data_IF_768691467842
#
_entry.id   IF_768691467842
#
_cell.length_a   1.000
_cell.length_b   1.000
_cell.length_c   1.000
_cell.angle_alpha   90.00
_cell.angle_beta   90.00
_cell.angle_gamma   90.00
#
_symmetry.space_group_name_H-M   'P 1'
#
loop_
_entity.id
_entity.type
_entity.pdbx_description
1 polymer ?
#
# COMPACT_ATOMS: atom_id res chain seq x y z
N UNK A 1 1.97 -53.12 -11.72
CA UNK A 1 3.18 -53.85 -12.93
C UNK A 1 2.64 -54.74 -14.08
N UNK A 2 2.28 -54.47 -15.33
CA UNK A 2 2.63 -52.77 -15.51
C UNK A 2 2.55 -52.69 -17.13
N UNK A 3 2.55 -51.48 -17.65
CA UNK A 3 2.47 -50.88 -19.02
C UNK A 3 3.04 -49.91 -19.39
N UNK A 4 4.46 -49.99 -19.33
CA UNK A 4 5.50 -50.09 -20.93
C UNK A 4 5.69 -48.41 -21.11
N UNK A 5 6.81 -48.08 -21.01
CA UNK A 5 8.11 -47.19 -21.30
C UNK A 5 7.81 -47.33 -23.38
N UNK A 6 8.03 -45.75 -23.29
CA UNK A 6 8.65 -45.71 -24.73
C UNK A 6 9.46 -44.35 -24.69
N UNK A 7 10.41 -43.87 -24.37
CA UNK A 7 11.77 -43.85 -25.18
C UNK A 7 11.56 -43.64 -26.44
N UNK A 8 12.40 -42.26 -27.23
CA UNK A 8 13.19 -42.25 -27.41
C UNK A 8 13.55 -40.68 -28.52
N UNK A 9 14.08 -40.09 -28.48
CA UNK A 9 15.13 -39.25 -29.71
C UNK A 9 14.67 -38.31 -30.91
N UNK A 10 15.36 -37.29 -31.21
CA UNK A 10 16.55 -37.06 -31.92
C UNK A 10 16.70 -35.64 -31.53
N UNK A 11 17.85 -34.87 -30.86
CA UNK A 11 18.71 -34.59 -31.30
C UNK A 11 19.51 -33.50 -32.50
N UNK A 12 19.83 -32.10 -32.26
CA UNK A 12 20.99 -31.65 -32.95
C UNK A 12 21.12 -31.20 -34.40
N UNK A 13 22.14 -29.93 -34.56
CA UNK A 13 22.41 -28.81 -33.94
C UNK A 13 22.99 -27.65 -35.01
N UNK A 14 22.60 -26.30 -34.41
CA UNK A 14 24.33 -25.47 -34.99
C UNK A 14 24.23 -24.50 -34.19
N UNK A 15 25.47 -23.70 -34.35
CA UNK A 15 25.60 -22.45 -33.65
C UNK A 15 26.71 -21.92 -35.29
N UNK A 16 27.50 -20.90 -35.23
CA UNK A 16 27.67 -19.78 -33.91
C UNK A 16 27.76 -18.44 -35.17
N UNK A 17 28.12 -17.28 -33.90
CA UNK A 17 29.21 -16.25 -35.08
C UNK A 17 28.08 -14.99 -35.10
N UNK A 18 28.55 -13.76 -34.47
CA UNK A 18 29.89 -12.46 -34.45
C UNK A 18 29.54 -11.60 -33.72
N UNK A 19 30.46 -11.18 -32.95
CA UNK A 19 30.29 -9.59 -32.72
C UNK A 19 31.82 -8.85 -33.49
N UNK A 20 32.11 -7.85 -33.22
CA UNK A 20 32.06 -6.83 -32.41
C UNK A 20 31.62 -4.99 -33.35
N UNK A 21 31.18 -4.25 -32.82
CA UNK A 21 31.29 -2.47 -33.31
C UNK A 21 30.82 -1.85 -32.14
N UNK A 22 31.94 -1.03 -32.20
CA UNK A 22 31.64 0.19 -31.54
C UNK A 22 31.57 1.11 -32.56
N UNK A 23 31.05 2.74 -31.59
CA UNK A 23 31.35 3.95 -32.59
C UNK A 23 31.44 4.80 -31.40
N UNK A 24 32.85 5.09 -31.47
CA UNK A 24 33.37 6.99 -30.91
C UNK A 24 32.69 7.87 -30.80
N UNK A 25 32.99 8.07 -29.67
CA UNK A 25 32.77 9.89 -28.97
C UNK A 25 31.58 10.89 -29.76
N UNK A 26 31.41 11.89 -28.74
CA UNK A 26 31.11 13.07 -29.24
C UNK A 26 29.52 13.19 -28.67
N UNK A 27 29.35 13.92 -27.84
CA UNK A 27 29.12 15.68 -27.85
C UNK A 27 28.18 15.81 -26.30
N UNK A 28 28.77 16.57 -25.78
CA UNK A 28 28.25 17.10 -24.48
C UNK A 28 27.23 18.29 -24.49
N UNK A 29 25.92 17.70 -23.65
CA UNK A 29 24.92 18.72 -23.74
C UNK A 29 24.58 19.18 -22.35
N UNK A 30 25.15 19.98 -21.81
CA UNK A 30 25.10 20.42 -20.75
C UNK A 30 23.36 20.94 -20.71
N UNK A 31 22.78 20.57 -19.85
CA UNK A 31 21.74 20.79 -18.80
C UNK A 31 21.22 20.89 -17.80
N UNK A 32 21.15 21.91 -16.84
CA UNK A 32 21.48 22.13 -15.67
C UNK A 32 20.88 21.17 -14.37
N UNK A 33 21.42 20.31 -13.93
CA UNK A 33 21.03 19.11 -12.62
C UNK A 33 20.06 20.48 -12.06
N UNK A 34 18.33 19.92 -12.05
CA UNK A 34 17.96 20.76 -11.32
C UNK A 34 18.13 19.73 -9.89
N UNK A 35 18.99 20.22 -8.71
CA UNK A 35 18.65 20.07 -7.46
C UNK A 35 17.54 20.39 -7.41
N UNK A 36 16.73 19.75 -6.58
CA UNK A 36 15.17 20.04 -5.91
C UNK A 36 15.44 19.75 -4.54
N UNK A 37 15.71 21.03 -3.74
CA UNK A 37 15.53 20.95 -2.33
C UNK A 37 14.13 20.72 -1.97
N UNK A 38 14.45 19.24 -1.33
CA UNK A 38 13.38 19.48 -0.45
C UNK A 38 12.81 19.82 0.44
N UNK A 39 12.06 21.29 0.57
CA UNK A 39 11.43 22.05 1.28
C UNK A 39 10.36 21.37 1.94
N UNK A 40 10.14 20.87 3.01
CA UNK A 40 8.64 20.42 4.01
C UNK A 40 7.71 20.70 3.12
N UNK A 41 7.43 19.41 2.63
CA UNK A 41 6.44 19.01 1.67
C UNK A 41 4.89 18.84 2.91
N UNK A 42 4.04 20.55 2.53
CA UNK A 42 3.14 20.50 3.07
C UNK A 42 2.34 19.19 3.06
N UNK A 43 1.71 18.23 3.78
CA UNK A 43 1.10 17.21 3.25
C UNK A 43 0.01 17.77 2.19
N UNK A 44 -0.13 17.30 0.93
CA UNK A 44 -1.01 17.56 0.23
C UNK A 44 -2.52 16.76 0.81
N UNK A 45 -3.46 17.36 0.35
CA UNK A 45 -4.99 17.21 0.46
C UNK A 45 -5.11 15.65 0.08
N UNK A 46 -5.24 14.64 0.92
CA UNK A 46 -5.14 13.35 0.84
C UNK A 46 -6.73 12.67 1.20
N UNK A 47 -6.71 11.87 0.63
CA UNK A 47 -8.41 11.58 0.43
C UNK A 47 -8.10 9.98 1.39
N UNK A 48 -8.66 10.10 2.86
CA UNK A 48 -8.87 8.81 3.40
C UNK A 48 -9.72 7.88 3.50
N UNK A 49 -9.46 7.06 3.58
CA UNK A 49 -10.36 5.40 4.55
C UNK A 49 -10.56 5.49 5.87
N UNK A 50 -11.25 5.70 6.67
CA UNK A 50 -11.50 5.48 7.92
C UNK A 50 -12.30 4.33 8.17
N UNK A 51 -11.90 2.88 8.80
CA UNK A 51 -12.84 1.52 8.44
C UNK A 51 -12.55 1.26 10.19
N UNK A 52 -13.91 1.38 11.25
CA UNK A 52 -13.49 0.94 12.18
C UNK A 52 -15.45 0.84 12.82
N UNK A 53 -15.30 -0.36 13.44
CA UNK A 53 -16.95 -0.75 14.02
C UNK A 53 -17.14 0.46 14.71
N UNK A 54 -16.80 1.43 15.64
CA UNK A 54 -17.42 2.13 16.49
C UNK A 54 -16.92 3.28 15.71
N UNK A 55 -18.29 4.07 15.28
CA UNK A 55 -18.63 5.61 14.79
C UNK A 55 -18.31 6.15 16.09
N UNK A 56 -18.14 6.34 17.24
CA UNK A 56 -17.26 7.34 17.62
C UNK A 56 -16.06 7.28 17.98
N UNK A 57 -15.24 6.46 17.61
CA UNK A 57 -13.53 5.81 17.04
C UNK A 57 -13.48 6.50 16.04
N UNK A 58 -14.21 6.12 14.74
CA UNK A 58 -14.19 6.63 13.73
C UNK A 58 -14.13 7.96 13.21
N UNK A 59 -15.31 8.55 13.83
CA UNK A 59 -15.41 10.29 13.93
C UNK A 59 -14.59 10.99 14.75
N UNK A 60 -13.58 10.57 16.08
CA UNK A 60 -12.96 10.86 16.59
C UNK A 60 -11.71 11.39 15.44
N UNK A 61 -11.22 10.31 15.07
CA UNK A 61 -10.20 10.21 13.78
C UNK A 61 -10.62 11.11 12.54
N UNK A 62 -11.79 11.13 12.28
CA UNK A 62 -12.30 11.70 11.06
C UNK A 62 -11.51 13.36 11.26
N UNK A 63 -12.35 13.45 12.22
CA UNK A 63 -12.07 14.94 13.00
C UNK A 63 -10.52 15.43 13.46
N UNK A 64 -9.94 14.72 13.43
CA UNK A 64 -8.61 15.19 13.45
C UNK A 64 -8.06 15.45 12.25
N UNK A 65 -7.99 14.32 10.99
CA UNK A 65 -7.32 14.12 10.09
C UNK A 65 -8.13 15.53 9.07
N UNK A 66 -9.73 16.04 9.13
CA UNK A 66 -10.60 17.18 8.11
C UNK A 66 -10.11 18.05 9.00
N UNK A 67 -10.13 18.50 9.83
CA UNK A 67 -10.40 19.52 11.10
C UNK A 67 -8.54 20.16 11.13
N UNK A 68 -7.67 19.15 11.59
CA UNK A 68 -6.24 19.73 11.85
C UNK A 68 -5.42 19.77 10.63
N UNK A 69 -5.54 18.72 9.62
CA UNK A 69 -5.14 18.49 8.66
C UNK A 69 -5.09 18.99 7.30
N UNK A 70 -6.77 19.10 7.35
CA UNK A 70 -7.35 19.73 5.90
C UNK A 70 -7.59 18.46 4.93
N UNK A 71 -7.34 17.19 5.59
CA UNK A 71 -7.75 16.04 4.41
C UNK A 71 -9.38 15.53 4.37
N UNK A 72 -9.72 15.11 3.32
CA UNK A 72 -10.74 14.15 2.72
C UNK A 72 -11.16 13.15 3.31
N UNK A 73 -12.17 12.46 4.65
CA UNK A 73 -12.57 11.55 4.85
C UNK A 73 -13.50 10.51 4.53
N UNK A 74 -13.72 9.50 4.22
CA UNK A 74 -14.66 8.84 4.49
C UNK A 74 -14.75 7.55 5.49
N UNK A 75 -15.92 7.12 6.07
CA UNK A 75 -15.90 6.50 6.98
C UNK A 75 -16.91 4.93 6.57
N UNK A 76 -15.86 3.73 6.70
CA UNK A 76 -16.67 2.37 6.75
C UNK A 76 -17.19 1.58 7.98
N UNK A 77 -17.84 0.89 8.65
CA UNK A 77 -18.05 1.03 9.60
C UNK A 77 -17.64 -1.46 10.01
N UNK A 78 -17.45 -1.48 8.84
CA UNK A 78 -17.00 -2.60 8.95
C UNK A 78 -16.02 -3.06 7.70
N UNK A 79 -15.27 -4.34 7.88
CA UNK A 79 -14.18 -5.05 6.76
C UNK A 79 -15.16 -5.10 4.85
N UNK A 80 -16.41 -5.26 5.31
CA UNK A 80 -17.18 -5.37 4.31
C UNK A 80 -17.85 -3.92 3.24
N UNK A 81 -17.91 -3.21 4.31
CA UNK A 81 -18.05 -1.93 3.80
C UNK A 81 -16.90 -1.15 3.10
N UNK A 82 -15.53 -1.39 3.44
CA UNK A 82 -14.84 -0.64 3.66
C UNK A 82 -13.61 -1.27 1.96
N UNK A 83 -14.20 -2.92 1.95
CA UNK A 83 -14.23 -3.56 0.71
C UNK A 83 -15.20 -2.67 -0.34
N UNK A 84 -16.15 -2.60 0.02
CA UNK A 84 -16.73 -1.73 -1.18
C UNK A 84 -16.86 -0.32 -1.42
N UNK A 85 -16.72 0.61 -0.38
CA UNK A 85 -15.87 1.45 -0.73
C UNK A 85 -14.94 1.74 -1.95
N UNK A 86 -13.87 0.67 -1.48
CA UNK A 86 -12.70 0.74 -2.18
C UNK A 86 -12.76 0.08 -3.63
N UNK A 87 -13.84 -0.72 -3.86
CA UNK A 87 -14.62 -0.87 -4.88
C UNK A 87 -15.35 0.29 -5.93
N UNK A 88 -15.65 1.49 -5.58
CA UNK A 88 -16.79 2.69 -5.82
C UNK A 88 -15.62 3.54 -6.49
N UNK A 89 -14.80 3.91 -5.59
CA UNK A 89 -13.27 5.07 -5.24
C UNK A 89 -12.27 4.98 -4.76
N UNK A 90 -11.33 5.47 -5.51
CA UNK A 90 -10.28 5.65 -4.83
C UNK A 90 -9.85 6.61 -4.11
N UNK A 91 -8.67 6.16 -3.33
CA UNK A 91 -8.23 6.96 -1.35
C UNK A 91 -6.74 6.96 -1.88
N UNK A 92 -6.33 7.56 -1.05
CA UNK A 92 -5.00 7.77 -0.80
C UNK A 92 -4.31 6.96 0.40
N UNK A 93 -5.43 6.88 1.20
CA UNK A 93 -4.54 6.06 2.52
C UNK A 93 -5.78 5.45 3.32
N UNK A 94 -5.32 4.27 3.91
CA UNK A 94 -6.42 3.52 4.94
C UNK A 94 -5.70 3.52 6.16
N UNK A 95 -6.50 4.05 6.78
CA UNK A 95 -6.73 4.08 8.63
C UNK A 95 -7.65 2.72 9.04
N UNK A 96 -6.98 1.80 9.48
CA UNK A 96 -8.03 0.35 9.55
C UNK A 96 -7.70 -0.19 11.54
N UNK A 97 -9.03 -0.15 11.62
CA UNK A 97 -9.55 -0.92 12.95
C UNK A 97 -8.95 -2.31 12.84
N UNK A 98 -8.27 -3.12 14.27
CA UNK A 98 -7.83 -4.60 13.64
C UNK A 98 -9.01 -5.47 14.27
N UNK A 99 -9.58 -4.90 15.59
CA UNK A 99 -10.63 -5.61 15.87
C UNK A 99 -11.73 -4.80 15.44
N UNK A 100 -12.22 -5.91 14.45
CA UNK A 100 -14.03 -5.76 14.13
C UNK A 100 -14.47 -6.97 13.87
N UNK A 101 -15.88 -7.03 14.12
CA UNK A 101 -16.52 -8.20 13.93
C UNK A 101 -16.61 -8.92 12.92
N UNK A 102 -17.10 -9.77 12.16
CA UNK A 102 -17.14 -10.63 10.82
C UNK A 102 -15.62 -10.61 10.20
N UNK A 103 -14.93 -9.80 9.77
CA UNK A 103 -13.81 -9.31 8.95
C UNK A 103 -13.26 -8.40 9.75
N UNK A 104 -12.31 -8.86 10.25
CA UNK A 104 -10.38 -8.22 11.20
C UNK A 104 -9.87 -7.39 10.06
N UNK A 105 -10.06 -6.49 10.70
CA UNK A 105 -9.05 -5.61 9.97
C UNK A 105 -7.30 -6.51 8.87
N UNK A 106 -7.17 -7.70 9.77
CA UNK A 106 -6.02 -8.21 9.22
C UNK A 106 -6.71 -8.42 7.75
N UNK A 107 -7.58 -9.50 7.99
CA UNK A 107 -8.28 -10.39 6.89
C UNK A 107 -8.86 -9.10 5.63
N UNK A 108 -9.29 -8.26 6.25
CA UNK A 108 -9.92 -6.71 5.46
C UNK A 108 -8.29 -6.77 4.57
N UNK A 109 -7.34 -6.28 5.15
CA UNK A 109 -6.59 -5.90 4.50
C UNK A 109 -5.32 -7.06 3.41
N UNK A 110 -5.78 -8.63 4.17
CA UNK A 110 -5.29 -9.62 2.84
C UNK A 110 -6.39 -9.81 1.61
N UNK A 111 -7.83 -9.43 2.56
CA UNK A 111 -8.93 -9.48 0.67
C UNK A 111 -8.62 -8.03 -0.27
N UNK A 112 -7.86 -6.86 0.49
CA UNK A 112 -7.53 -5.52 -0.36
C UNK A 112 -6.24 -5.82 -1.50
N UNK A 113 -5.64 -6.85 -0.92
CA UNK A 113 -4.39 -6.73 -1.85
C UNK A 113 -4.35 -8.56 -2.38
N UNK A 114 -5.36 -8.98 -2.24
CA UNK A 114 -5.76 -10.61 -2.96
C UNK A 114 -6.20 -10.55 -4.80
N UNK A 115 -4.97 -10.99 -5.21
CA UNK A 115 -5.04 -11.25 -6.78
C UNK A 115 -6.65 -11.19 -7.14
N UNK A 116 -7.57 -11.63 -6.79
CA UNK A 116 -9.52 -11.38 -7.05
C UNK A 116 -10.04 -10.85 -6.67
N UNK A 117 -9.32 -9.42 -5.60
CA UNK A 117 -10.03 -8.68 -5.14
C UNK A 117 -11.20 -7.83 -5.73
N UNK A 118 -12.23 -7.36 -5.37
CA UNK A 118 -13.12 -6.41 -6.03
C UNK A 118 -12.93 -4.97 -6.16
N UNK A 119 -11.76 -4.37 -5.15
CA UNK A 119 -11.30 -2.99 -5.09
C UNK A 119 -10.61 -2.90 -6.43
N UNK A 120 -10.65 -1.28 -6.45
CA UNK A 120 -9.76 -1.10 -7.36
C UNK A 120 -8.62 -1.00 -7.54
N UNK A 121 -8.21 -1.32 -8.90
CA UNK A 121 -6.33 -1.68 -8.79
C UNK A 121 -5.56 -0.63 -8.13
N UNK A 122 -5.85 0.53 -8.02
CA UNK A 122 -5.08 1.83 -7.02
C UNK A 122 -5.40 1.91 -5.72
N UNK A 123 -6.16 1.18 -5.31
CA UNK A 123 -6.69 1.08 -3.86
C UNK A 123 -5.60 -0.64 -3.77
N UNK A 124 -5.09 -1.04 -3.52
CA UNK A 124 -4.80 -2.57 -3.90
C UNK A 124 -3.25 -2.70 -3.24
N UNK A 125 -2.85 -0.57 -3.82
CA UNK A 125 -1.31 -0.36 -3.18
C UNK A 125 -1.20 0.37 -2.27
N UNK A 126 -2.55 1.41 -1.89
CA UNK A 126 -2.17 2.32 -1.17
C UNK A 126 -1.97 2.03 0.43
N UNK A 127 -0.73 2.93 1.00
CA UNK A 127 -0.91 2.78 2.17
C UNK A 127 -1.99 2.39 3.45
N UNK A 128 -1.49 1.42 4.38
CA UNK A 128 -2.70 0.97 4.98
C UNK A 128 -2.19 1.05 6.86
N UNK A 129 -2.47 1.70 7.44
CA UNK A 129 -2.27 2.16 8.94
C UNK A 129 -3.32 1.67 9.89
N UNK A 130 -2.89 0.71 10.65
CA UNK A 130 -3.53 -0.10 12.16
C UNK A 130 -4.10 0.88 12.42
N UNK A 131 -5.25 0.74 13.31
CA UNK A 131 -5.63 1.76 14.40
C UNK A 131 -6.18 1.01 15.42
N UNK A 132 -5.31 0.48 16.72
CA UNK A 132 -5.73 -0.49 17.56
C UNK A 132 -6.06 -0.53 18.65
N UNK A 133 -6.52 -0.93 19.57
CA UNK A 133 -6.28 -0.89 20.88
C UNK A 133 -5.18 -1.84 21.79
N UNK A 134 -4.43 -2.58 21.00
CA UNK A 134 -4.06 -4.21 21.21
C UNK A 134 -2.26 -4.02 19.99
N UNK A 135 -1.54 -2.97 20.21
CA UNK A 135 -0.51 -2.99 19.15
C UNK A 135 -0.20 -4.32 19.12
N UNK A 136 0.49 -4.93 17.66
CA UNK A 136 1.63 -6.26 17.42
C UNK A 136 1.36 -5.68 16.33
N UNK A 137 2.98 -4.91 16.33
CA UNK A 137 3.26 -4.75 14.93
C UNK A 137 3.75 -5.20 14.08
N UNK A 138 4.79 -7.07 14.07
CA UNK A 138 4.66 -7.94 13.38
C UNK A 138 3.81 -8.61 12.43
N UNK A 139 2.42 -8.54 12.88
CA UNK A 139 1.46 -9.01 12.57
C UNK A 139 0.81 -8.32 11.47
N UNK A 140 0.75 -7.03 12.10
CA UNK A 140 0.20 -5.97 10.83
C UNK A 140 0.91 -6.05 9.45
N UNK A 141 2.57 -6.00 9.84
CA UNK A 141 3.36 -5.71 8.40
C UNK A 141 3.39 -6.88 7.84
N UNK A 142 3.36 -8.22 8.55
CA UNK A 142 3.17 -9.54 7.73
C UNK A 142 1.77 -9.43 6.89
N UNK A 143 1.08 -8.69 7.40
CA UNK A 143 -0.33 -8.92 6.81
C UNK A 143 -0.44 -7.86 4.99
N UNK A 144 0.82 -7.02 5.35
CA UNK A 144 0.94 -5.41 4.01
C UNK A 144 0.53 -4.85 4.25
N UNK A 145 0.10 -4.23 6.15
CA UNK A 145 0.20 -3.00 6.53
C UNK A 145 1.30 -1.79 6.55
N UNK A 146 1.42 -0.75 6.50
CA UNK A 146 3.01 -0.22 6.31
C UNK A 146 2.78 0.76 7.60
N UNK A 147 2.17 0.60 9.28
CA UNK A 147 2.31 1.43 10.31
C UNK A 147 1.11 1.47 11.03
N UNK A 148 1.25 1.79 12.42
CA UNK A 148 0.19 1.66 13.01
C UNK A 148 0.13 3.02 14.26
N UNK A 149 -1.08 3.05 14.84
CA UNK A 149 -1.16 4.04 15.51
C UNK A 149 -2.67 3.24 16.81
N UNK A 150 -1.90 3.52 18.15
CA UNK A 150 -2.19 3.20 19.17
C UNK A 150 -4.14 4.14 19.41
N UNK A 151 -4.74 3.61 19.81
CA UNK A 151 -5.92 4.21 20.64
C UNK A 151 -6.43 4.42 22.06
N UNK A 152 -6.28 5.50 22.59
CA UNK A 152 -7.06 6.76 22.15
C UNK A 152 -6.02 7.14 20.99
N UNK A 153 -6.23 7.85 20.08
CA UNK A 153 -4.98 8.63 19.24
C UNK A 153 -5.21 9.87 19.15
N UNK A 154 -4.27 10.95 19.67
CA UNK A 154 -4.11 12.39 19.74
C UNK A 154 -3.51 12.76 18.23
N UNK A 155 -3.62 14.28 17.50
CA UNK A 155 -3.05 14.75 16.72
C UNK A 155 -1.70 14.42 16.44
N UNK A 156 -0.80 14.54 17.77
CA UNK A 156 0.86 13.98 16.71
C UNK A 156 1.21 13.08 16.91
N UNK A 157 0.12 11.62 17.01
CA UNK A 157 0.17 10.13 17.03
C UNK A 157 0.14 10.08 15.98
N UNK A 158 -1.25 10.54 14.89
CA UNK A 158 -1.93 10.57 13.70
C UNK A 158 -1.02 11.22 12.58
N UNK A 159 -0.57 12.33 12.73
CA UNK A 159 0.45 12.91 12.16
C UNK A 159 1.67 12.29 11.91
N UNK A 160 2.49 12.07 13.07
CA UNK A 160 3.58 11.08 13.50
C UNK A 160 3.99 10.32 12.07
N UNK A 161 2.95 9.20 12.41
CA UNK A 161 2.67 8.24 11.51
C UNK A 161 2.19 8.27 9.98
N UNK A 162 1.30 9.12 9.64
CA UNK A 162 0.62 9.96 8.73
C UNK A 162 2.36 10.53 7.54
N UNK A 163 2.97 11.30 8.33
CA UNK A 163 4.09 11.92 7.84
C UNK A 163 5.18 10.71 7.24
N UNK A 164 5.42 9.61 8.34
CA UNK A 164 6.66 9.04 7.98
C UNK A 164 6.16 7.65 7.14
N UNK A 165 4.07 7.78 6.88
CA UNK A 165 4.25 6.21 6.03
C UNK A 165 4.02 7.30 4.85
N UNK A 166 3.85 8.49 4.00
CA UNK A 166 3.71 8.92 3.00
C UNK A 166 5.06 9.43 2.84
N UNK A 167 5.98 9.67 3.51
CA UNK A 167 7.42 10.18 2.90
C UNK A 167 8.74 8.92 2.80
N UNK A 168 7.78 7.46 3.17
CA UNK A 168 8.46 6.41 2.56
C UNK A 168 7.53 5.97 1.16
N UNK A 169 8.09 6.00 0.33
CA UNK A 169 7.24 5.85 -0.90
C UNK A 169 8.08 4.45 -1.63
N UNK A 170 6.81 3.13 -1.15
CA UNK A 170 6.71 1.67 -1.12
C UNK A 170 8.25 0.81 -1.33
N UNK A 171 8.65 0.42 -0.05
CA UNK A 171 9.45 -0.90 -0.14
C UNK A 171 8.55 -1.83 -0.14
N UNK A 172 8.04 -2.49 -1.27
CA UNK A 172 7.43 -3.63 -1.52
C UNK A 172 8.19 -4.41 -2.30
N UNK A 173 9.70 -5.28 -2.26
CA UNK A 173 10.25 -6.16 -2.32
C UNK A 173 9.48 -7.23 -2.22
N UNK A 174 9.23 -7.75 -3.60
CA UNK A 174 8.91 -9.27 -3.88
C UNK A 174 8.87 -10.39 -3.29
#
# INVERSE_FOLDING_TARGET
MPAITCTSNIHLPNSPVSSPTTPTASTVSDTPVKTVSVGMATLSYIKTLIVDDNIITAKLLSKILSKEFGHDTTCAVSGKEALQQLSCETFDIIFMDIDMPELSGIETTLAIHASGSTVLEQNRQIPIIAYTTNPCEERYFEAGMNGWVGKPANQSMVKKELERVCSSPNTFTK
#
